data_IF_515138591314
#
_entry.id   IF_515138591314
#
_cell.length_a   1.000
_cell.length_b   1.000
_cell.length_c   1.000
_cell.angle_alpha   90.00
_cell.angle_beta   90.00
_cell.angle_gamma   90.00
#
_symmetry.space_group_name_H-M   'P 1'
#
loop_
_entity.id
_entity.type
_entity.pdbx_description
1 polymer ?
#
# COMPACT_ATOMS: atom_id res chain seq x y z
N UNK A 1 0.99 -5.20 0.05
CA UNK A 1 -0.12 -5.90 0.45
C UNK A 1 -0.33 -7.27 1.25
N UNK A 2 -1.58 -6.80 1.61
CA UNK A 2 -2.26 -8.25 2.37
C UNK A 2 -3.32 -8.83 2.40
N UNK A 3 -3.48 -10.06 2.41
CA UNK A 3 -4.79 -10.44 1.61
C UNK A 3 -5.59 -10.17 2.63
N UNK A 4 -7.19 -10.02 2.92
CA UNK A 4 -8.07 -10.01 4.01
C UNK A 4 -8.95 -11.63 4.39
N UNK A 5 -8.45 -12.22 3.02
CA UNK A 5 -9.23 -13.82 3.28
C UNK A 5 -7.72 -14.59 4.23
N UNK A 6 -7.12 -14.26 4.53
CA UNK A 6 -5.87 -15.20 5.28
C UNK A 6 -6.50 -15.00 6.71
N UNK A 7 -5.68 -16.27 7.31
CA UNK A 7 -6.19 -16.30 8.94
C UNK A 7 -5.88 -15.26 9.77
N UNK A 8 -4.76 -14.49 9.49
CA UNK A 8 -3.99 -13.01 10.41
C UNK A 8 -3.69 -12.40 9.33
N UNK A 9 -4.23 -11.33 9.02
CA UNK A 9 -3.11 -10.38 8.35
C UNK A 9 -2.51 -9.70 9.39
N UNK A 10 -2.46 -9.17 10.51
CA UNK A 10 -1.17 -8.93 11.11
C UNK A 10 0.01 -9.71 11.24
N UNK A 11 -0.15 -11.17 11.36
CA UNK A 11 1.09 -12.36 11.14
C UNK A 11 1.84 -12.45 9.74
N UNK A 12 0.42 -12.30 8.88
CA UNK A 12 1.26 -12.12 7.51
C UNK A 12 1.86 -11.06 6.92
N UNK A 13 1.60 -10.31 7.92
CA UNK A 13 2.49 -9.00 7.12
C UNK A 13 3.42 -8.92 8.46
N UNK A 14 3.74 -9.36 9.46
CA UNK A 14 5.29 -9.55 10.33
C UNK A 14 6.11 -10.13 9.55
N UNK A 15 5.80 -11.42 8.59
CA UNK A 15 6.36 -12.49 8.36
C UNK A 15 7.12 -11.79 7.15
N UNK A 16 6.21 -11.47 6.43
CA UNK A 16 6.62 -10.45 5.04
C UNK A 16 7.55 -9.30 5.26
N UNK A 17 7.78 -8.67 6.54
CA UNK A 17 8.35 -7.83 6.95
C UNK A 17 10.08 -8.22 7.54
N UNK A 18 9.88 -9.49 7.99
CA UNK A 18 11.02 -10.29 8.48
C UNK A 18 11.98 -10.74 7.68
N UNK A 19 10.91 -11.30 6.49
CA UNK A 19 11.82 -11.29 5.08
C UNK A 19 12.40 -10.07 4.44
N UNK A 20 11.84 -8.75 4.42
CA UNK A 20 12.13 -8.29 3.59
C UNK A 20 13.50 -7.22 4.38
N UNK A 21 13.30 -7.13 6.09
CA UNK A 21 14.92 -7.19 7.25
C UNK A 21 15.84 -8.09 6.53
N UNK A 22 15.29 -9.07 6.12
CA UNK A 22 17.19 -10.66 6.19
C UNK A 22 17.03 -10.78 4.69
N UNK A 23 16.33 -9.71 3.37
CA UNK A 23 16.73 -10.05 2.28
C UNK A 23 18.05 -8.54 2.25
N UNK A 24 17.99 -7.67 3.09
CA UNK A 24 19.46 -7.13 3.72
C UNK A 24 19.80 -5.86 2.51
N UNK A 25 19.05 -4.69 2.09
CA UNK A 25 18.91 -4.37 0.74
C UNK A 25 18.73 -2.90 1.12
N UNK A 26 18.23 -2.73 2.23
CA UNK A 26 17.21 -1.02 2.73
C UNK A 26 16.46 -0.84 2.05
N UNK A 27 16.19 -2.33 1.45
CA UNK A 27 14.01 -2.18 1.35
C UNK A 27 13.01 -1.68 2.23
N UNK A 28 13.72 -2.22 3.47
CA UNK A 28 12.54 -2.46 4.67
C UNK A 28 12.73 -0.74 5.54
N UNK A 29 13.57 -0.22 4.74
CA UNK A 29 14.21 1.76 5.16
C UNK A 29 13.26 2.41 4.40
N UNK A 30 12.30 1.83 2.97
CA UNK A 30 11.64 2.73 2.00
C UNK A 30 10.77 2.73 2.98
N UNK A 31 9.89 4.18 2.37
CA UNK A 31 8.54 4.47 3.12
C UNK A 31 7.74 3.37 2.29
N UNK A 32 6.31 2.90 3.37
CA UNK A 32 5.76 1.88 2.76
C UNK A 32 4.14 1.79 3.04
N UNK A 33 3.42 1.71 2.48
CA UNK A 33 2.18 1.90 1.75
C UNK A 33 1.65 0.63 2.32
N UNK A 34 0.72 0.14 3.32
CA UNK A 34 0.21 -0.79 4.24
C UNK A 34 -1.06 -0.72 3.39
N UNK A 35 -1.82 -2.09 2.83
CA UNK A 35 -3.28 -2.23 2.31
C UNK A 35 -3.60 -3.65 2.55
N UNK A 36 -5.08 -3.68 3.41
CA UNK A 36 -5.77 -4.91 3.19
C UNK A 36 -6.32 -5.33 1.72
N UNK A 37 -6.11 -5.98 1.21
CA UNK A 37 -6.77 -6.59 -0.19
C UNK A 37 -7.51 -7.39 0.13
N UNK A 38 -8.87 -7.68 -1.44
CA UNK A 38 -9.26 -8.43 -1.07
C UNK A 38 -10.74 -8.28 -0.31
N UNK A 39 -11.03 -7.09 -0.06
CA UNK A 39 -12.26 -6.75 0.97
C UNK A 39 -13.14 -6.64 0.75
N UNK A 40 -13.96 -7.08 -0.91
CA UNK A 40 -15.29 -7.74 -1.35
C UNK A 40 -15.01 -9.04 -1.12
N UNK A 41 -14.19 -9.77 -0.38
CA UNK A 41 -14.57 -11.28 0.32
C UNK A 41 -14.62 -11.37 1.66
N UNK A 42 -14.32 -10.35 2.75
CA UNK A 42 -15.27 -10.68 3.76
C UNK A 42 -16.78 -9.49 4.22
N UNK A 43 -16.84 -10.50 5.02
CA UNK A 43 -18.00 -9.52 5.92
C UNK A 43 -17.61 -8.51 6.44
N UNK A 44 -18.40 -7.52 7.21
CA UNK A 44 -17.95 -6.78 8.03
C UNK A 44 -17.29 -6.79 9.01
N UNK A 45 -17.61 -7.82 9.71
CA UNK A 45 -16.88 -8.37 11.05
C UNK A 45 -15.63 -8.70 10.99
N UNK A 46 -14.98 -9.65 10.00
CA UNK A 46 -13.81 -10.06 9.28
C UNK A 46 -13.01 -8.98 8.94
N UNK A 47 -13.80 -7.96 7.89
CA UNK A 47 -12.93 -6.83 7.92
C UNK A 47 -12.81 -6.04 8.99
N UNK A 48 -13.33 -5.43 10.20
CA UNK A 48 -12.91 -5.17 10.88
C UNK A 48 -12.09 -5.68 11.93
N UNK A 49 -11.98 -6.92 12.18
CA UNK A 49 -11.03 -7.76 12.89
C UNK A 49 -9.41 -7.70 11.94
N UNK A 50 -9.82 -8.39 10.79
CA UNK A 50 -8.26 -7.89 9.87
C UNK A 50 -7.66 -6.93 9.75
N UNK A 51 -8.60 -5.82 9.71
CA UNK A 51 -7.96 -4.15 9.11
C UNK A 51 -7.30 -3.78 10.97
N UNK A 52 -7.82 -4.19 11.91
CA UNK A 52 -7.39 -4.25 13.29
C UNK A 52 -6.45 -4.95 13.71
N UNK A 53 -6.51 -6.31 13.25
CA UNK A 53 -4.93 -7.20 13.65
C UNK A 53 -3.89 -6.23 12.42
N UNK A 54 -4.05 -6.09 11.31
CA UNK A 54 -3.28 -5.56 10.50
C UNK A 54 -2.46 -4.16 11.26
N UNK A 55 -3.46 -3.49 11.63
CA UNK A 55 -3.52 -1.77 12.03
C UNK A 55 -2.34 -1.64 13.18
N UNK A 56 -2.49 -3.05 13.84
CA UNK A 56 -1.90 -3.33 15.24
C UNK A 56 -0.13 -3.84 14.71
N UNK A 57 -0.42 -4.58 14.18
CA UNK A 57 1.18 -4.77 13.18
C UNK A 57 2.03 -4.09 12.64
N UNK A 58 1.50 -2.91 11.74
CA UNK A 58 2.28 -2.27 10.92
C UNK A 58 2.09 -0.86 12.18
N UNK A 59 1.54 -0.74 12.75
CA UNK A 59 1.73 0.57 13.87
C UNK A 59 1.37 1.74 12.93
N UNK A 60 0.38 1.67 11.52
CA UNK A 60 -0.31 2.58 11.08
C UNK A 60 -2.14 2.40 10.70
N UNK A 61 -2.61 3.23 10.07
CA UNK A 61 -3.96 2.91 9.50
C UNK A 61 -3.51 2.09 8.51
N UNK A 62 -4.18 0.99 7.98
CA UNK A 62 -3.92 0.54 6.53
C UNK A 62 -5.25 0.72 5.88
N UNK A 63 -4.65 0.80 4.39
CA UNK A 63 -5.82 1.27 3.73
C UNK A 63 -6.58 -0.08 3.41
N UNK A 64 -7.72 0.05 3.24
CA UNK A 64 -8.83 -1.56 2.50
C UNK A 64 -9.06 -0.99 0.79
N UNK A 65 -8.92 -2.06 -0.12
CA UNK A 65 -8.87 -2.23 -1.50
C UNK A 65 -9.64 -3.75 -2.05
N UNK A 66 -10.37 -3.45 -2.79
CA UNK A 66 -10.30 -4.58 -3.66
C UNK A 66 -10.05 -4.47 -5.32
N UNK A 67 -9.34 -5.21 -5.50
CA UNK A 67 -8.69 -5.11 -7.02
C UNK A 67 -10.11 -5.55 -7.75
N UNK A 68 -10.85 -6.37 -7.75
CA UNK A 68 -12.09 -7.08 -8.58
C UNK A 68 -13.21 -5.98 -8.11
N UNK A 69 -13.42 -5.36 -7.65
CA UNK A 69 -14.71 -4.58 -7.57
C UNK A 69 -14.19 -2.86 -7.61
N UNK A 70 -13.11 -2.65 -7.80
CA UNK A 70 -12.03 -1.57 -7.73
C UNK A 70 -12.24 -0.41 -6.75
N UNK A 71 -13.06 -0.98 -5.54
CA UNK A 71 -13.29 -0.47 -4.34
C UNK A 71 -11.87 0.18 -3.69
N UNK A 72 -11.68 1.47 -3.26
CA UNK A 72 -10.70 2.04 -2.86
C UNK A 72 -8.91 2.06 -3.58
N UNK A 73 -9.53 1.53 -4.43
CA UNK A 73 -8.03 1.95 -5.76
C UNK A 73 -7.62 3.22 -5.58
N UNK A 74 -8.43 3.76 -6.16
CA UNK A 74 -7.62 5.74 -6.11
C UNK A 74 -7.05 6.06 -5.26
N UNK A 75 -8.14 5.81 -3.99
CA UNK A 75 -7.46 6.54 -2.86
C UNK A 75 -5.83 5.98 -2.54
N UNK A 76 -5.80 4.48 -2.65
CA UNK A 76 -4.19 3.82 -2.54
C UNK A 76 -3.04 4.79 -3.60
N UNK A 77 -3.31 4.72 -4.95
CA UNK A 77 -2.71 5.52 -6.15
C UNK A 77 -2.50 7.20 -5.69
N UNK A 78 -3.87 7.52 -4.96
CA UNK A 78 -3.15 9.28 -4.72
C UNK A 78 -2.18 9.09 -3.22
N UNK A 79 -2.22 8.18 -2.79
CA UNK A 79 -1.19 8.09 -1.30
C UNK A 79 0.17 7.58 -1.69
N UNK A 80 0.16 6.51 -3.07
CA UNK A 80 1.36 6.03 -3.29
C UNK A 80 2.08 7.82 -4.19
N UNK A 81 1.25 8.34 -4.91
CA UNK A 81 2.12 9.05 -5.87
C UNK A 81 2.20 10.30 -4.58
N UNK A 82 1.59 10.52 -3.71
CA UNK A 82 2.19 11.71 -2.49
C UNK A 82 3.42 11.12 -1.97
N UNK A 83 3.82 9.64 -1.79
CA UNK A 83 4.54 9.19 -0.95
C UNK A 83 6.09 9.40 -1.99
N UNK A 84 5.86 9.23 -3.11
CA UNK A 84 6.45 9.31 -4.04
C UNK A 84 7.29 11.03 -4.48
N UNK A 85 6.19 12.00 -4.60
CA UNK A 85 6.49 13.31 -4.65
C UNK A 85 7.56 13.49 -3.40
N UNK A 86 6.89 13.13 -1.70
CA UNK A 86 7.59 13.52 -0.66
C UNK A 86 8.79 12.85 -0.62
N UNK A 87 9.27 11.81 -1.20
CA UNK A 87 10.15 10.95 -1.20
C UNK A 87 11.14 11.65 -2.11
N UNK A 88 10.70 11.78 -3.10
CA UNK A 88 12.01 12.87 -4.66
C UNK A 88 11.93 14.32 -3.68
N UNK A 89 11.49 15.15 -3.00
CA UNK A 89 11.28 16.70 -2.67
C UNK A 89 10.78 17.41 -3.62
N UNK A 90 9.51 16.46 -3.88
CA UNK A 90 8.57 17.40 -4.91
C UNK A 90 7.45 17.87 -4.01
N UNK A 91 8.21 19.12 -3.66
CA UNK A 91 7.03 19.86 -2.74
C UNK A 91 5.87 20.49 -3.22
N UNK A 92 5.25 20.76 -4.38
CA UNK A 92 4.01 20.94 -4.73
C UNK A 92 4.86 21.45 -6.77
N UNK A 93 4.34 20.30 -7.72
CA UNK A 93 3.79 20.53 -8.29
C UNK A 93 3.15 19.36 -9.07
N UNK A 94 1.68 19.79 -8.81
CA UNK A 94 1.18 18.49 -10.21
C UNK A 94 1.69 19.12 -11.82
N UNK A 95 2.83 19.18 -11.99
CA UNK A 95 3.05 19.75 -13.83
C UNK A 95 2.08 17.80 -14.40
N UNK A 96 1.54 18.94 -15.00
CA UNK A 96 1.01 17.92 -16.34
C UNK A 96 2.11 18.12 -17.16
N UNK A 97 2.31 16.65 -17.22
CA UNK A 97 3.47 15.64 -17.92
C UNK A 97 4.31 17.00 -18.44
N UNK A 98 5.41 17.14 -18.53
CA UNK A 98 6.20 17.60 -19.69
C UNK A 98 5.65 16.92 -20.80
N UNK A 99 5.23 17.54 -21.88
CA UNK A 99 5.13 17.18 -23.24
C UNK A 99 6.04 16.74 -23.44
N UNK A 100 5.94 15.17 -23.80
CA UNK A 100 6.94 14.21 -24.13
C UNK A 100 7.33 15.08 -25.87
N UNK A 101 8.41 15.62 -26.01
CA UNK A 101 8.93 16.25 -27.20
C UNK A 101 9.22 15.35 -28.26
N UNK A 102 8.35 15.28 -29.48
CA UNK A 102 8.38 14.23 -30.29
C UNK A 102 9.48 14.01 -31.08
N UNK A 103 10.00 12.54 -30.88
CA UNK A 103 11.13 11.95 -31.26
C UNK A 103 11.50 12.76 -32.79
N UNK A 104 12.58 12.78 -32.56
CA UNK A 104 13.34 12.99 -33.80
C UNK A 104 14.08 11.91 -34.54
N UNK A 105 14.25 11.54 -35.48
CA UNK A 105 14.93 10.56 -36.02
C UNK A 105 16.55 11.01 -35.75
#
# INVERSE_FOLDING_TARGET
LVDGGSEDAGEAYRVVRAELEAYGEGLDEKPELVVLSKADTLDEDRLKTQKAALRKACGKVPFVLSAATRTGIEAVLRAALRAIDDANGVTGDLHPGEEDEPWRP
#
